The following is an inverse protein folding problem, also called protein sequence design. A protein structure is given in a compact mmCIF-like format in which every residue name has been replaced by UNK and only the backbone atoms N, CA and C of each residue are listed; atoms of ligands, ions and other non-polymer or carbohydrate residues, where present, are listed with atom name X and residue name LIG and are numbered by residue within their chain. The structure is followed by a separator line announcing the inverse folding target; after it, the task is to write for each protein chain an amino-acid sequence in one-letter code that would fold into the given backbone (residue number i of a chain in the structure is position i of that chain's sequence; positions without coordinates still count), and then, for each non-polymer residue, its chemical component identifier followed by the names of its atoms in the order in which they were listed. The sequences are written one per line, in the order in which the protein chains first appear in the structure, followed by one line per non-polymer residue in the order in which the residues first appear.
data_IF_383544746664
#
_entry.id   IF_383544746664
#
_cell.length_a   1.000
_cell.length_b   1.000
_cell.length_c   1.000
_cell.angle_alpha   90.00
_cell.angle_beta   90.00
_cell.angle_gamma   90.00
#
_symmetry.space_group_name_H-M   'P 1'
#
loop_
_entity.id
_entity.type
_entity.pdbx_description
1 polymer ?
#
# COMPACT_ATOMS: atom_id res chain seq x y z
N UNK A 1 59.70 -42.84 -68.42
CA UNK A 1 58.83 -40.99 -68.21
C UNK A 1 58.25 -41.03 -67.53
N UNK A 2 58.19 -39.27 -66.42
CA UNK A 2 57.88 -39.46 -65.07
C UNK A 2 56.68 -38.73 -65.50
N UNK A 3 55.44 -38.89 -64.39
CA UNK A 3 54.39 -37.66 -64.13
C UNK A 3 54.23 -38.35 -62.38
N UNK A 4 54.87 -37.81 -61.71
CA UNK A 4 54.60 -36.56 -61.13
C UNK A 4 53.24 -36.00 -60.33
N UNK A 5 52.99 -36.29 -59.10
CA UNK A 5 52.41 -35.16 -57.99
C UNK A 5 51.23 -34.72 -58.03
N UNK A 6 50.61 -34.54 -56.82
CA UNK A 6 49.22 -33.85 -56.67
C UNK A 6 48.47 -34.25 -55.23
N UNK A 7 49.56 -34.65 -54.36
CA UNK A 7 48.76 -35.24 -52.81
C UNK A 7 48.22 -33.84 -52.38
N UNK A 8 46.89 -33.19 -52.46
CA UNK A 8 46.56 -32.57 -51.68
C UNK A 8 45.94 -32.70 -50.14
N UNK A 9 46.96 -32.23 -49.23
CA UNK A 9 46.52 -32.59 -48.11
C UNK A 9 45.37 -31.57 -47.61
N UNK A 10 44.07 -31.76 -47.03
CA UNK A 10 42.91 -30.83 -46.85
C UNK A 10 43.32 -30.40 -45.39
N UNK A 11 43.87 -29.59 -44.89
CA UNK A 11 43.76 -28.91 -43.34
C UNK A 11 42.63 -28.52 -43.07
N UNK A 12 42.10 -29.63 -42.45
CA UNK A 12 40.18 -29.02 -41.90
C UNK A 12 40.99 -28.34 -40.69
N UNK A 13 40.73 -26.89 -40.71
CA UNK A 13 41.23 -25.70 -40.00
C UNK A 13 39.65 -26.11 -38.88
N UNK A 14 39.81 -26.71 -37.98
CA UNK A 14 39.15 -27.10 -36.55
C UNK A 14 38.85 -25.22 -36.27
N UNK A 15 37.99 -24.78 -36.50
CA UNK A 15 37.45 -23.22 -36.10
C UNK A 15 36.81 -23.80 -34.57
N UNK A 16 37.96 -23.94 -33.48
CA UNK A 16 37.39 -23.55 -31.91
C UNK A 16 36.66 -22.53 -31.72
N UNK A 17 35.56 -22.47 -32.34
CA UNK A 17 34.34 -21.21 -31.45
C UNK A 17 34.96 -21.76 -30.29
N UNK A 18 35.39 -20.71 -29.67
CA UNK A 18 35.37 -20.70 -27.70
C UNK A 18 33.86 -19.75 -27.67
N UNK A 19 32.94 -21.00 -27.59
CA UNK A 19 31.82 -20.81 -26.80
C UNK A 19 32.08 -19.79 -25.54
N UNK A 20 32.72 -18.77 -25.31
CA UNK A 20 32.28 -17.87 -23.69
C UNK A 20 30.58 -18.50 -23.33
N UNK A 21 30.51 -19.71 -22.47
CA UNK A 21 30.29 -19.89 -21.69
C UNK A 21 29.90 -18.50 -20.60
N UNK A 22 29.46 -17.61 -21.14
CA UNK A 22 28.89 -17.07 -19.80
C UNK A 22 28.08 -17.76 -19.01
N UNK A 23 28.49 -17.71 -17.93
CA UNK A 23 27.67 -18.55 -16.99
C UNK A 23 26.49 -17.95 -16.46
N UNK A 24 25.10 -18.00 -17.77
CA UNK A 24 24.01 -17.75 -17.02
C UNK A 24 24.05 -18.34 -15.33
N UNK A 25 24.84 -17.37 -14.46
CA UNK A 25 24.41 -17.50 -13.43
C UNK A 25 22.42 -17.31 -12.68
N UNK A 26 22.24 -18.52 -12.74
CA UNK A 26 20.84 -18.37 -12.19
C UNK A 26 21.36 -17.66 -10.78
N UNK A 27 20.35 -16.63 -10.74
CA UNK A 27 19.96 -15.63 -9.02
C UNK A 27 19.58 -16.65 -8.33
N UNK A 28 19.99 -16.85 -7.27
CA UNK A 28 19.20 -17.36 -6.25
C UNK A 28 18.00 -17.16 -6.48
N UNK A 29 16.92 -17.84 -6.45
CA UNK A 29 15.50 -17.92 -6.40
C UNK A 29 15.32 -16.82 -4.49
N UNK A 30 14.38 -15.88 -4.69
CA UNK A 30 13.77 -15.20 -3.38
C UNK A 30 13.99 -15.86 -1.99
N UNK A 31 14.83 -15.75 -1.09
CA UNK A 31 15.12 -16.01 -0.42
C UNK A 31 13.51 -16.78 1.09
N UNK A 32 13.49 -18.17 1.04
CA UNK A 32 12.16 -18.37 2.20
C UNK A 32 11.35 -17.49 2.86
N UNK A 33 12.77 -16.31 3.90
CA UNK A 33 11.92 -15.42 4.68
C UNK A 33 11.42 -14.19 3.88
N UNK A 34 11.46 -13.97 2.54
CA UNK A 34 10.59 -13.62 2.12
C UNK A 34 8.66 -13.32 1.76
N UNK A 35 9.08 -14.57 1.80
CA UNK A 35 7.28 -15.26 2.38
C UNK A 35 7.14 -15.24 3.51
N UNK A 36 7.45 -15.16 4.57
CA UNK A 36 7.13 -15.26 6.07
C UNK A 36 5.65 -13.99 6.14
N UNK A 37 5.68 -12.97 5.27
CA UNK A 37 4.90 -11.99 5.37
C UNK A 37 3.67 -12.50 4.80
N UNK A 38 3.69 -13.63 3.89
CA UNK A 38 2.66 -14.06 3.24
C UNK A 38 1.29 -14.79 3.71
N UNK A 39 1.58 -14.78 5.52
CA UNK A 39 0.50 -15.23 6.26
C UNK A 39 -0.09 -13.47 6.78
N UNK A 40 0.66 -13.20 6.71
CA UNK A 40 -0.10 -11.34 7.31
C UNK A 40 -1.36 -11.28 6.82
N UNK A 41 -2.58 -10.36 6.88
CA UNK A 41 -3.79 -10.65 6.47
C UNK A 41 -4.45 -9.51 7.13
N UNK A 42 -5.00 -8.81 6.42
CA UNK A 42 -6.57 -7.53 7.00
C UNK A 42 -7.46 -7.96 6.27
N UNK A 43 -7.87 -7.87 7.25
CA UNK A 43 -9.95 -7.46 6.99
C UNK A 43 -10.93 -6.37 7.57
N UNK A 44 -11.18 -5.85 6.75
CA UNK A 44 -12.36 -4.82 7.57
C UNK A 44 -14.21 -4.74 6.88
N UNK A 45 -14.42 -4.52 8.01
CA UNK A 45 -16.41 -4.58 7.83
C UNK A 45 -16.80 -4.11 8.92
N UNK A 46 -18.24 -3.16 8.55
CA UNK A 46 -19.02 -2.96 9.63
C UNK A 46 -19.70 -3.32 10.32
N UNK A 47 -19.51 -3.58 12.24
CA UNK A 47 -19.53 -4.49 12.85
C UNK A 47 -21.22 -4.77 13.22
N UNK A 48 -22.18 -3.85 13.19
CA UNK A 48 -23.09 -4.58 13.04
C UNK A 48 -23.86 -4.34 11.62
N UNK A 49 -22.96 -4.62 10.49
CA UNK A 49 -23.59 -4.50 8.93
C UNK A 49 -23.85 -3.20 8.53
N UNK A 50 -23.56 -2.93 7.34
CA UNK A 50 -23.84 -1.98 6.36
C UNK A 50 -25.53 -1.13 6.88
N UNK A 51 -26.49 -1.77 6.99
CA UNK A 51 -27.57 -1.29 6.76
C UNK A 51 -28.07 -1.15 8.71
N UNK A 52 -26.64 -1.36 9.33
CA UNK A 52 -27.44 -1.08 11.28
C UNK A 52 -27.82 0.33 11.28
N UNK A 53 -28.44 0.70 12.22
CA UNK A 53 -28.20 2.16 12.67
C UNK A 53 -26.69 2.53 13.55
N UNK A 54 -26.15 1.90 14.07
CA UNK A 54 -24.14 1.81 14.88
C UNK A 54 -23.98 2.27 13.59
N UNK A 55 -22.94 3.18 13.05
CA UNK A 55 -21.77 2.78 11.85
C UNK A 55 -20.53 2.62 13.30
N UNK A 56 -19.91 1.44 13.12
CA UNK A 56 -18.89 1.27 13.85
C UNK A 56 -18.05 -0.05 12.92
N UNK A 57 -17.50 0.45 12.32
CA UNK A 57 -16.47 -0.85 11.56
C UNK A 57 -15.12 -1.43 12.38
N UNK A 58 -15.18 -2.30 12.22
CA UNK A 58 -13.62 -3.68 12.63
C UNK A 58 -12.93 -2.89 11.52
N UNK A 59 -11.27 -3.57 12.03
CA UNK A 59 -10.53 -3.35 11.22
C UNK A 59 -9.55 -4.68 11.85
N UNK A 60 -9.31 -5.96 11.68
CA UNK A 60 -8.37 -7.05 12.54
C UNK A 60 -7.23 -7.61 10.90
N UNK A 61 -6.08 -7.62 11.99
CA UNK A 61 -5.25 -8.16 11.38
C UNK A 61 -4.46 -9.31 11.66
N UNK A 62 -3.47 -10.02 11.46
CA UNK A 62 -2.95 -11.21 12.02
C UNK A 62 -1.88 -10.82 13.29
N UNK A 63 -1.98 -9.20 13.62
CA UNK A 63 -1.59 -8.90 14.48
C UNK A 63 -2.40 -8.30 15.86
N UNK A 64 -2.85 -7.03 15.19
CA UNK A 64 -3.92 -6.36 15.86
C UNK A 64 -5.46 -5.95 15.88
N UNK A 65 -6.08 -6.19 15.86
CA UNK A 65 -7.63 -5.48 15.68
C UNK A 65 -8.03 -4.01 16.47
N UNK A 66 -8.54 -3.41 16.18
CA UNK A 66 -9.68 -2.15 16.32
C UNK A 66 -11.12 -2.38 15.94
N UNK A 67 -11.67 -1.38 16.80
CA UNK A 67 -12.81 -1.38 16.78
C UNK A 67 -13.31 0.32 16.26
N UNK A 68 -13.95 1.26 15.52
CA UNK A 68 -13.70 2.57 15.20
C UNK A 68 -15.38 2.83 15.24
N UNK A 69 -15.98 3.81 16.23
CA UNK A 69 -17.16 4.18 15.76
C UNK A 69 -17.31 5.52 15.00
N UNK A 70 -18.05 5.09 13.73
CA UNK A 70 -17.96 7.04 13.28
C UNK A 70 -19.02 7.34 13.60
N UNK A 71 -20.27 7.03 14.59
CA UNK A 71 -21.40 7.89 14.79
C UNK A 71 -21.07 8.83 15.92
N UNK A 72 -19.76 8.84 16.70
CA UNK A 72 -19.18 9.16 17.79
C UNK A 72 -18.35 9.88 17.35
N UNK A 73 -17.57 9.22 16.78
CA UNK A 73 -15.72 9.25 16.44
C UNK A 73 -15.15 9.62 17.06
N UNK A 74 -15.30 7.80 17.57
CA UNK A 74 -14.48 7.13 18.66
C UNK A 74 -13.78 5.96 18.56
N UNK A 75 -12.47 5.77 19.10
CA UNK A 75 -11.69 4.39 18.95
C UNK A 75 -12.31 4.12 20.39
N UNK A 76 -12.82 2.73 20.33
CA UNK A 76 -13.58 1.77 21.07
C UNK A 76 -12.89 0.82 21.88
N UNK A 77 -11.93 0.15 20.98
CA UNK A 77 -11.24 -1.04 21.58
C UNK A 77 -10.52 -0.79 19.94
N UNK A 78 -8.77 -1.28 20.59
CA UNK A 78 -7.50 -1.28 20.04
C UNK A 78 -6.72 -2.07 21.00
N UNK A 79 -6.03 -3.09 20.53
CA UNK A 79 -4.89 -3.96 21.12
C UNK A 79 -4.33 -5.05 19.55
N UNK A 80 -3.08 -5.75 20.40
CA UNK A 80 -2.58 -6.54 20.10
C UNK A 80 -3.40 -8.11 20.04
N UNK A 81 -2.80 -9.07 19.21
CA UNK A 81 -3.41 -10.38 19.53
C UNK A 81 -2.36 -11.12 20.35
N UNK A 82 -2.32 -11.35 21.33
CA UNK A 82 -1.10 -12.94 22.17
C UNK A 82 -1.18 -13.35 21.23
N UNK A 83 -1.93 -14.36 20.62
CA UNK A 83 -2.25 -15.41 20.15
C UNK A 83 -2.95 -15.10 18.27
N UNK A 84 -2.08 -14.40 17.55
CA UNK A 84 -2.89 -14.62 16.15
C UNK A 84 -3.23 -15.70 15.86
N UNK A 85 -4.89 -15.53 14.82
CA UNK A 85 -5.62 -16.94 14.36
C UNK A 85 -4.74 -16.49 12.89
N UNK A 86 -5.33 -17.91 12.67
CA UNK A 86 -4.75 -17.97 10.75
C UNK A 86 -5.99 -16.76 10.34
N UNK A 87 -5.51 -17.09 9.20
CA UNK A 87 -6.66 -15.90 7.92
C UNK A 87 -7.99 -16.83 8.20
N UNK A 88 -8.17 -17.96 7.93
CA UNK A 88 -9.25 -19.29 7.75
C UNK A 88 -10.22 -18.88 9.02
N UNK A 89 -9.03 -18.92 10.30
CA UNK A 89 -10.24 -19.09 11.73
C UNK A 89 -10.46 -17.77 11.82
N UNK A 90 -9.94 -16.71 11.58
CA UNK A 90 -10.34 -15.44 11.41
C UNK A 90 -11.61 -14.72 10.68
N UNK A 91 -11.74 -15.45 9.53
CA UNK A 91 -12.67 -15.82 8.75
C UNK A 91 -14.34 -16.51 9.53
N UNK A 92 -13.91 -16.86 10.24
CA UNK A 92 -14.84 -17.82 11.01
C UNK A 92 -15.43 -17.05 12.29
N UNK A 93 -14.35 -16.16 12.95
CA UNK A 93 -14.54 -15.52 14.06
C UNK A 93 -15.41 -14.73 13.80
N UNK A 94 -16.53 -13.88 15.21
CA UNK A 94 -17.66 -13.50 15.70
C UNK A 94 -16.56 -11.96 15.75
N UNK A 95 -17.66 -10.99 15.99
CA UNK A 95 -17.04 -9.49 16.33
C UNK A 95 -16.75 -9.35 17.63
N UNK A 96 -16.88 -10.25 18.98
CA UNK A 96 -16.57 -10.80 20.21
C UNK A 96 -14.73 -10.36 20.69
N UNK A 97 -14.28 -10.93 19.27
CA UNK A 97 -12.51 -11.30 19.63
C UNK A 97 -11.94 -9.43 19.47
N UNK A 98 -12.81 -9.01 18.72
CA UNK A 98 -12.56 -7.61 18.85
C UNK A 98 -13.35 -6.46 19.94
N UNK A 99 -14.38 -6.92 20.12
CA UNK A 99 -15.43 -6.06 21.20
C UNK A 99 -14.24 -6.58 22.53
N UNK A 100 -13.75 -7.64 22.79
CA UNK A 100 -13.34 -7.85 24.15
C UNK A 100 -11.53 -7.64 24.32
N UNK A 101 -11.25 -6.98 22.95
CA UNK A 101 -10.03 -6.18 23.04
C UNK A 101 -9.90 -5.10 24.53
N UNK A 102 -8.55 -4.98 24.72
CA UNK A 102 -8.67 -3.86 25.07
C UNK A 102 -9.27 -2.08 25.26
N UNK A 103 -9.90 -1.99 26.09
CA UNK A 103 -10.41 -0.22 25.52
C UNK A 103 -9.13 0.67 25.17
N UNK A 104 -9.41 1.93 24.12
CA UNK A 104 -8.69 2.83 23.78
C UNK A 104 -9.87 4.04 23.65
N UNK A 105 -8.98 5.31 23.53
CA UNK A 105 -9.63 6.29 23.45
C UNK A 105 -9.00 7.25 22.26
N UNK A 106 -9.78 8.06 21.38
CA UNK A 106 -9.14 9.08 20.35
C UNK A 106 -9.88 10.27 20.52
N UNK A 107 -9.03 11.45 20.28
CA UNK A 107 -10.10 12.67 20.55
C UNK A 107 -8.93 13.58 19.35
N UNK A 108 -9.91 14.23 18.75
CA UNK A 108 -9.23 15.22 17.54
C UNK A 108 -9.71 16.37 18.02
N UNK A 109 -8.53 17.53 18.11
CA UNK A 109 -8.97 18.85 18.08
C UNK A 109 -8.19 19.86 17.13
N UNK A 110 -9.03 21.01 17.17
CA UNK A 110 -8.33 21.89 16.12
C UNK A 110 -8.56 23.22 17.03
N UNK A 111 -7.11 23.91 16.74
CA UNK A 111 -7.10 25.31 17.60
C UNK A 111 -7.09 26.47 15.93
N UNK A 112 -7.40 27.17 15.94
CA UNK A 112 -7.89 28.26 15.44
C UNK A 112 -7.81 29.63 16.17
N UNK A 113 -6.50 30.32 15.77
CA UNK A 113 -6.30 31.61 16.68
C UNK A 113 -6.57 31.50 17.83
N UNK A 114 -6.27 30.72 18.70
CA UNK A 114 -6.31 30.69 20.29
C UNK A 114 -7.51 30.27 20.64
N UNK A 115 -8.67 29.38 19.67
CA UNK A 115 -9.82 29.00 20.01
C UNK A 115 -9.97 27.02 19.91
N UNK A 116 -10.03 26.92 20.52
CA UNK A 116 -10.26 25.18 20.42
C UNK A 116 -11.67 24.75 19.94
N UNK A 117 -11.65 23.97 19.28
CA UNK A 117 -12.35 22.70 18.78
C UNK A 117 -12.03 21.20 19.09
N UNK A 118 -13.54 20.82 19.34
CA UNK A 118 -13.47 19.16 19.47
C UNK A 118 -14.15 18.81 18.39
N UNK A 119 -13.55 17.99 17.45
CA UNK A 119 -14.76 17.52 16.75
C UNK A 119 -15.22 16.24 16.52
N UNK A 120 -16.38 16.16 15.70
CA UNK A 120 -17.20 15.15 15.56
C UNK A 120 -17.54 15.17 14.15
N UNK A 121 -17.96 13.53 13.84
CA UNK A 121 -18.48 13.29 12.32
C UNK A 121 -19.81 13.40 12.60
N UNK A 122 -20.54 13.47 11.45
CA UNK A 122 -21.79 13.54 11.07
C UNK A 122 -22.60 11.69 11.33
N UNK A 123 -21.72 11.06 11.44
CA UNK A 123 -21.78 9.53 11.47
C UNK A 123 -22.56 8.87 10.21
N UNK A 124 -22.98 9.80 9.24
CA UNK A 124 -23.18 9.67 8.16
C UNK A 124 -22.13 8.57 7.52
N UNK A 125 -22.41 7.38 7.05
CA UNK A 125 -21.33 6.18 6.47
C UNK A 125 -21.21 6.70 4.75
N UNK A 126 -21.25 7.93 4.47
CA UNK A 126 -21.57 8.10 3.25
C UNK A 126 -20.23 8.62 3.39
N UNK A 127 -20.04 10.28 4.44
CA UNK A 127 -19.20 10.63 4.60
C UNK A 127 -17.45 9.50 4.95
N UNK A 128 -17.69 8.15 5.21
CA UNK A 128 -16.81 7.09 6.09
C UNK A 128 -16.40 6.70 4.23
N UNK A 129 -15.73 7.18 3.34
CA UNK A 129 -14.76 6.52 2.45
C UNK A 129 -14.17 5.14 2.75
N UNK A 130 -14.32 4.50 1.77
CA UNK A 130 -13.31 3.32 1.07
C UNK A 130 -12.54 4.09 0.42
N UNK A 131 -10.89 3.84 0.44
CA UNK A 131 -10.20 4.37 -0.17
C UNK A 131 -9.57 3.01 -0.80
N UNK A 132 -8.80 2.29 0.00
CA UNK A 132 -8.25 0.91 -0.51
C UNK A 132 -8.40 -0.28 0.62
N UNK A 133 -8.96 -1.27 -0.12
CA UNK A 133 -8.68 -2.57 0.77
C UNK A 133 -8.46 -3.62 0.03
N UNK A 134 -7.68 -4.53 0.79
CA UNK A 134 -7.27 -5.87 0.16
C UNK A 134 -6.76 -6.82 1.33
N UNK A 135 -5.47 -7.66 1.19
CA UNK A 135 -5.36 -8.54 2.12
C UNK A 135 -3.87 -7.68 2.88
N UNK A 136 -3.52 -6.64 2.14
CA UNK A 136 -1.82 -6.31 2.58
C UNK A 136 -2.37 -5.10 3.17
N UNK A 137 -3.48 -3.71 2.64
CA UNK A 137 -3.68 -2.58 3.04
C UNK A 137 -4.86 -2.33 3.25
N UNK A 138 -5.59 -1.69 4.64
CA UNK A 138 -7.11 -0.93 4.34
C UNK A 138 -6.77 0.30 4.63
N UNK A 139 -7.43 1.49 3.90
CA UNK A 139 -7.49 2.86 4.23
C UNK A 139 -9.03 3.08 4.64
N UNK A 140 -9.40 4.00 5.02
CA UNK A 140 -10.71 4.84 5.33
C UNK A 140 -10.15 6.26 5.21
N UNK A 141 -11.24 6.93 4.34
CA UNK A 141 -11.52 8.53 4.91
C UNK A 141 -12.78 8.78 5.90
N UNK A 142 -12.83 8.83 7.15
CA UNK A 142 -13.97 9.94 7.09
C UNK A 142 -13.52 11.63 7.29
N UNK A 143 -14.62 12.13 6.28
CA UNK A 143 -14.98 13.26 5.64
C UNK A 143 -15.51 14.06 6.81
N UNK A 144 -15.59 15.36 6.25
CA UNK A 144 -16.34 16.32 6.94
C UNK A 144 -17.00 16.84 8.53
N UNK A 145 -15.82 16.89 9.12
CA UNK A 145 -15.63 16.93 10.46
C UNK A 145 -15.89 17.77 11.14
N UNK A 146 -17.11 17.63 11.71
CA UNK A 146 -17.45 19.42 12.36
C UNK A 146 -16.90 19.45 13.67
N UNK A 147 -17.19 20.83 14.61
CA UNK A 147 -17.03 20.74 15.71
C UNK A 147 -18.14 20.66 16.28
N UNK A 148 -18.01 19.90 17.55
CA UNK A 148 -19.44 19.55 18.64
C UNK A 148 -20.08 20.74 19.02
N UNK A 149 -19.33 22.00 19.12
CA UNK A 149 -20.15 23.17 19.98
C UNK A 149 -20.13 24.36 19.14
N UNK A 150 -20.07 24.39 18.03
CA UNK A 150 -20.09 25.33 17.14
C UNK A 150 -19.84 25.41 15.96
N UNK A 151 -20.17 26.05 14.45
CA UNK A 151 -19.33 26.04 13.23
C UNK A 151 -18.12 25.83 13.69
N UNK A 152 -17.16 24.99 12.49
CA UNK A 152 -15.81 24.69 12.27
C UNK A 152 -15.27 25.91 11.09
N UNK A 153 -14.63 27.56 11.30
CA UNK A 153 -14.12 27.54 10.16
C UNK A 153 -12.78 26.74 9.66
N UNK A 154 -13.15 25.63 9.51
CA UNK A 154 -11.59 25.15 8.71
C UNK A 154 -12.75 23.63 8.02
N UNK A 155 -12.01 22.82 6.86
CA UNK A 155 -12.41 21.56 6.43
C UNK A 155 -11.91 20.68 7.33
N UNK A 156 -11.99 19.52 7.75
CA UNK A 156 -11.38 18.70 8.48
C UNK A 156 -11.29 17.55 8.15
N UNK A 157 -10.44 16.13 8.33
CA UNK A 157 -11.18 14.58 7.85
C UNK A 157 -9.73 13.96 8.97
N UNK A 158 -10.28 12.76 9.24
CA UNK A 158 -9.28 11.77 9.85
C UNK A 158 -9.55 10.40 8.78
N UNK A 159 -7.91 10.17 8.43
CA UNK A 159 -7.81 9.13 7.63
C UNK A 159 -6.98 7.91 8.54
N UNK A 160 -7.53 6.55 8.11
CA UNK A 160 -7.28 5.72 9.03
C UNK A 160 -6.50 4.39 8.17
N UNK A 161 -5.35 4.12 8.23
CA UNK A 161 -4.17 3.08 7.19
C UNK A 161 -3.58 2.34 7.67
N UNK A 162 -4.04 1.14 7.43
CA UNK A 162 -3.86 -0.11 8.20
C UNK A 162 -3.13 -1.46 7.31
N UNK A 163 -2.10 -1.68 7.71
CA UNK A 163 -0.81 -2.79 7.29
C UNK A 163 -1.26 -3.75 8.77
N UNK A 164 -0.87 -4.75 7.92
CA UNK A 164 -1.02 -6.14 9.05
C UNK A 164 -0.29 -6.23 10.32
N UNK A 165 1.01 -5.34 10.23
CA UNK A 165 1.69 -4.62 11.58
C UNK A 165 1.74 -3.30 12.42
N UNK A 166 0.70 -2.47 11.63
CA UNK A 166 0.25 -0.65 11.84
C UNK A 166 -0.93 -0.39 11.49
N UNK A 167 -1.18 0.45 12.18
CA UNK A 167 -1.99 1.86 12.09
C UNK A 167 -1.77 2.68 12.05
N UNK A 168 -1.96 3.76 11.11
CA UNK A 168 -1.84 4.80 11.09
C UNK A 168 -3.14 5.77 10.85
N UNK A 169 -3.41 7.02 11.82
CA UNK A 169 -4.22 7.98 12.30
C UNK A 169 -3.87 9.24 11.93
N UNK A 170 -4.02 9.88 11.02
CA UNK A 170 -4.02 11.13 10.65
C UNK A 170 -5.28 12.34 10.32
N UNK A 171 -4.83 13.20 11.08
CA UNK A 171 -6.01 14.51 11.43
C UNK A 171 -5.67 15.21 10.37
N UNK A 172 -6.39 15.64 9.21
CA UNK A 172 -6.17 16.76 8.14
C UNK A 172 -7.12 17.71 8.85
N UNK A 173 -6.19 19.02 8.53
CA UNK A 173 -7.41 19.99 8.62
C UNK A 173 -6.61 21.23 7.60
N UNK A 174 -7.44 22.24 6.80
CA UNK A 174 -7.73 22.99 6.10
C UNK A 174 -8.61 24.28 6.73
N UNK A 175 -7.33 25.54 7.14
CA UNK A 175 -8.29 26.44 7.59
C UNK A 175 -9.20 27.70 6.57
N UNK A 176 -10.54 27.73 6.40
CA UNK A 176 -11.24 28.26 5.37
C UNK A 176 -10.50 30.06 5.02
N UNK A 177 -9.76 30.82 6.20
CA UNK A 177 -9.50 31.83 6.08
C UNK A 177 -7.69 31.82 5.98
N UNK A 178 -6.76 32.29 4.71
CA UNK A 178 -5.82 32.46 4.23
C UNK A 178 -4.83 32.79 5.23
N UNK A 179 -3.98 32.57 5.90
CA UNK A 179 -3.09 33.03 6.62
C UNK A 179 -3.10 32.65 7.97
N UNK A 180 -4.70 32.17 8.48
CA UNK A 180 -5.25 31.51 9.76
C UNK A 180 -4.04 30.90 10.34
N UNK A 181 -3.63 31.09 11.94
CA UNK A 181 -3.22 29.79 12.54
C UNK A 181 -3.84 29.02 13.00
N UNK A 182 -3.36 27.97 12.59
CA UNK A 182 -4.10 26.16 12.65
C UNK A 182 -3.18 25.52 13.50
N UNK A 183 -3.43 24.99 14.23
CA UNK A 183 -2.65 23.85 15.08
C UNK A 183 -3.90 22.49 15.35
N UNK A 184 -2.92 21.50 14.93
CA UNK A 184 -3.70 19.85 14.94
C UNK A 184 -3.44 19.24 16.06
N UNK A 185 -4.70 18.88 16.65
CA UNK A 185 -3.98 17.96 17.80
C UNK A 185 -5.10 16.46 17.78
N UNK A 186 -3.82 15.63 17.51
CA UNK A 186 -4.71 14.11 17.64
C UNK A 186 -4.19 13.08 18.65
N UNK A 187 -4.94 12.75 19.59
CA UNK A 187 -4.26 12.09 20.75
C UNK A 187 -5.33 10.92 20.97
N UNK A 188 -4.37 9.44 20.83
CA UNK A 188 -4.85 8.42 21.00
C UNK A 188 -4.63 7.66 22.80
N UNK A 189 -5.42 7.44 23.16
CA UNK A 189 -4.73 6.57 24.39
C UNK A 189 -5.14 5.22 24.33
N UNK A 190 -3.99 4.83 24.66
CA UNK A 190 -4.17 2.68 24.97
C UNK A 190 -4.58 2.59 26.27
N UNK A 191 -5.02 1.62 26.36
CA UNK A 191 -4.87 0.53 27.81
C UNK A 191 -3.41 0.12 27.63
N UNK A 192 -2.64 -0.07 29.02
CA UNK A 192 -1.30 -0.95 28.99
C UNK A 192 -1.71 -2.29 28.91
N UNK A 193 -3.03 -2.64 28.54
CA UNK A 193 -3.07 -3.85 28.29
C UNK A 193 -3.03 -4.15 27.01
N UNK A 194 -3.57 -2.99 25.84
CA UNK A 194 -2.94 -3.25 24.73
C UNK A 194 -1.92 -3.95 23.73
N UNK A 195 -0.86 -4.32 24.72
CA UNK A 195 0.82 -4.64 23.63
C UNK A 195 0.93 -3.84 23.08
N UNK A 196 0.44 -2.84 22.55
CA UNK A 196 1.18 -1.26 21.25
C UNK A 196 1.70 -0.31 22.34
N UNK A 197 2.30 0.27 21.11
CA UNK A 197 3.11 1.47 21.45
C UNK A 197 2.83 2.50 20.07
N UNK A 198 2.32 4.09 20.75
CA UNK A 198 2.48 4.99 19.81
C UNK A 198 3.57 5.59 19.34
N UNK A 199 3.55 6.14 18.56
CA UNK A 199 4.60 7.11 17.96
C UNK A 199 3.48 8.19 17.11
N UNK A 200 3.84 9.25 17.31
CA UNK A 200 4.05 10.79 16.58
C UNK A 200 4.50 10.46 15.35
N UNK A 201 3.80 10.91 14.18
CA UNK A 201 4.37 11.39 12.95
C UNK A 201 4.07 12.63 12.30
N UNK A 202 4.78 13.47 12.31
CA UNK A 202 5.06 14.61 11.47
C UNK A 202 4.45 14.17 10.05
N UNK A 203 3.32 14.73 9.29
CA UNK A 203 3.33 15.25 7.92
C UNK A 203 3.19 16.50 7.96
N UNK A 204 3.90 16.51 6.64
CA UNK A 204 3.46 18.24 6.20
C UNK A 204 2.58 18.23 4.65
N UNK A 205 1.74 18.82 4.65
CA UNK A 205 1.07 18.32 3.52
C UNK A 205 0.58 19.85 3.18
N UNK A 206 0.45 20.22 1.33
CA UNK A 206 0.73 21.77 0.98
C UNK A 206 -0.60 21.85 1.07
N UNK A 207 -0.54 23.32 2.24
CA UNK A 207 -1.94 23.93 2.54
C UNK A 207 -2.72 23.77 4.27
N UNK A 208 -2.45 21.94 4.10
CA UNK A 208 -2.72 21.61 4.86
C UNK A 208 -2.23 21.45 6.50
N UNK A 209 -3.18 21.44 7.83
CA UNK A 209 -2.21 20.81 8.65
C UNK A 209 -2.25 19.55 9.18
N UNK A 210 -1.35 18.83 9.45
CA UNK A 210 -1.60 17.17 9.75
C UNK A 210 -1.33 16.75 11.14
N UNK A 211 -1.74 16.29 11.82
CA UNK A 211 -1.11 15.64 12.98
C UNK A 211 -1.28 14.24 12.86
N UNK A 212 -0.16 13.27 12.89
CA UNK A 212 0.22 11.87 12.83
C UNK A 212 -0.01 11.03 14.04
N UNK A 213 -0.75 9.76 14.51
CA UNK A 213 -0.07 8.49 15.03
C UNK A 213 -0.06 7.41 14.76
N UNK A 214 1.21 6.93 14.43
CA UNK A 214 0.94 5.47 14.59
C UNK A 214 1.08 4.29 15.56
N UNK A 215 0.62 3.80 15.79
CA UNK A 215 0.02 2.43 16.22
C UNK A 215 0.92 1.25 15.99
N UNK A 216 1.58 0.52 16.58
CA UNK A 216 2.02 -0.63 16.40
C UNK A 216 2.90 -1.45 17.15
N UNK A 217 3.30 -2.96 17.14
CA UNK A 217 3.55 -3.69 18.23
C UNK A 217 5.09 -2.72 18.85
N UNK A 218 5.50 -3.14 20.24
CA UNK A 218 6.19 -2.61 20.59
C UNK A 218 7.96 -3.07 20.21
N UNK A 219 8.48 -2.19 19.75
CA UNK A 219 10.01 -2.16 19.26
C UNK A 219 10.94 -2.83 20.41
N UNK A 220 11.77 -3.47 20.66
CA UNK A 220 13.11 -3.86 21.67
C UNK A 220 13.63 -2.50 22.00
N UNK A 221 13.12 -2.79 23.68
CA UNK A 221 14.09 -1.61 24.26
C UNK A 221 15.26 -1.09 24.21
N UNK A 222 15.54 0.36 23.50
CA UNK A 222 16.73 0.99 23.30
C UNK A 222 17.14 0.78 21.59
N UNK A 223 16.49 -0.07 20.59
CA UNK A 223 16.74 -0.26 19.22
C UNK A 223 16.45 1.15 18.62
N UNK A 224 17.11 1.85 18.32
CA UNK A 224 17.34 3.44 18.16
C UNK A 224 16.42 3.43 16.45
N UNK A 225 15.36 4.39 15.81
CA UNK A 225 14.96 3.77 14.66
C UNK A 225 16.00 3.23 13.96
N UNK A 226 14.86 2.22 13.78
CA UNK A 226 15.97 1.25 12.81
C UNK A 226 16.33 1.83 11.07
N UNK A 227 18.10 1.15 10.75
CA UNK A 227 18.14 1.86 9.78
C UNK A 227 16.97 2.10 8.61
N UNK A 228 16.86 2.65 7.75
CA UNK A 228 15.96 2.53 6.62
C UNK A 228 16.59 1.34 5.27
N UNK A 229 15.67 0.69 5.18
CA UNK A 229 15.84 0.21 3.71
C UNK A 229 16.41 0.62 2.71
N UNK A 230 17.26 0.38 2.15
CA UNK A 230 18.02 0.76 0.72
C UNK A 230 17.14 0.45 -0.43
N UNK A 231 16.69 1.12 -1.18
CA UNK A 231 15.71 0.60 -2.22
C UNK A 231 16.29 1.57 -3.76
N UNK A 232 16.27 0.96 -4.73
CA UNK A 232 16.27 1.27 -6.28
C UNK A 232 15.62 0.31 -6.61
N UNK A 233 14.58 1.24 -7.67
CA UNK A 233 13.80 0.71 -8.33
C UNK A 233 13.53 1.55 -10.17
N UNK A 234 14.13 0.19 -11.03
CA UNK A 234 14.46 0.65 -12.36
C UNK A 234 13.71 -0.31 -13.81
N UNK A 235 12.79 0.88 -14.16
CA UNK A 235 11.75 0.26 -15.20
C UNK A 235 12.96 -0.20 -16.38
N UNK A 236 12.35 -1.43 -17.06
CA UNK A 236 13.26 -1.72 -18.57
C UNK A 236 12.10 -1.97 -19.03
N UNK A 237 10.81 -2.09 -18.94
CA UNK A 237 9.39 -2.19 -20.59
C UNK A 237 8.43 -1.05 -19.53
N UNK A 238 7.51 -0.43 -20.43
CA UNK A 238 8.27 -0.12 -22.06
C UNK A 238 9.70 0.35 -22.49
N UNK A 239 9.94 1.45 -21.45
CA UNK A 239 11.35 1.81 -21.91
C UNK A 239 11.97 2.06 -20.49
N UNK A 240 13.42 2.11 -20.47
CA UNK A 240 14.12 1.94 -19.69
C UNK A 240 14.36 2.89 -18.65
N UNK A 241 13.94 3.37 -17.57
CA UNK A 241 14.40 4.37 -16.78
C UNK A 241 14.68 4.03 -15.10
N UNK A 242 15.11 4.87 -14.44
CA UNK A 242 15.14 4.69 -13.29
C UNK A 242 14.03 5.53 -12.51
N UNK A 243 13.22 4.53 -11.78
CA UNK A 243 11.91 5.32 -11.13
C UNK A 243 12.31 5.93 -9.60
N UNK A 244 11.33 6.64 -9.53
CA UNK A 244 11.02 7.81 -8.58
C UNK A 244 11.05 6.27 -6.99
N UNK A 245 11.73 6.23 -6.08
CA UNK A 245 11.54 5.61 -4.75
C UNK A 245 11.35 6.70 -3.24
N UNK A 246 10.39 6.80 -2.84
CA UNK A 246 10.48 7.80 -1.63
C UNK A 246 9.55 6.69 -0.34
N UNK A 247 10.20 7.20 1.26
CA UNK A 247 9.55 6.64 2.01
C UNK A 247 8.28 7.04 2.28
N UNK A 248 6.93 7.20 2.12
CA UNK A 248 6.10 7.88 2.83
C UNK A 248 5.63 7.71 3.87
N UNK A 249 6.38 8.49 4.97
CA UNK A 249 5.88 8.00 6.96
C UNK A 249 4.44 7.94 7.10
N UNK A 250 3.47 8.56 6.39
CA UNK A 250 1.78 8.27 6.72
C UNK A 250 1.46 7.00 6.40
N UNK A 251 1.60 6.29 5.10
CA UNK A 251 1.60 5.18 4.70
C UNK A 251 2.24 3.86 5.83
N UNK A 252 3.45 4.73 6.03
CA UNK A 252 4.63 3.47 6.14
C UNK A 252 5.01 2.91 5.35
N UNK A 253 4.99 2.77 4.00
CA UNK A 253 5.36 2.25 3.15
C UNK A 253 6.76 2.82 1.99
N UNK A 254 7.06 2.02 1.43
CA UNK A 254 7.96 2.80 -0.25
C UNK A 254 7.29 3.10 -1.10
N UNK A 255 7.26 4.05 -1.10
CA UNK A 255 6.05 4.77 -3.01
C UNK A 255 6.96 4.55 -4.07
N UNK A 256 7.25 3.83 -5.01
CA UNK A 256 7.63 3.24 -6.38
C UNK A 256 6.47 4.59 -7.43
N UNK A 257 7.32 5.33 -7.74
CA UNK A 257 6.47 6.13 -8.77
C UNK A 257 6.68 5.49 -9.82
N UNK A 258 5.71 4.19 -10.47
CA UNK A 258 5.77 3.59 -11.41
C UNK A 258 5.33 4.98 -12.78
N UNK A 259 5.69 4.22 -14.09
CA UNK A 259 5.73 5.80 -15.02
C UNK A 259 3.91 5.64 -15.67
N UNK A 260 3.88 7.09 -15.99
CA UNK A 260 2.63 7.34 -16.68
C UNK A 260 2.61 7.38 -17.95
N UNK A 261 2.70 6.53 -18.81
CA UNK A 261 3.00 6.54 -20.49
C UNK A 261 1.41 7.63 -20.94
N UNK A 262 1.68 7.83 -22.01
CA UNK A 262 0.85 8.94 -22.49
C UNK A 262 -0.05 8.06 -23.50
N UNK A 263 -1.13 8.46 -23.36
CA UNK A 263 -2.30 7.44 -24.47
C UNK A 263 -1.79 8.69 -26.07
N UNK A 264 -2.19 7.83 -26.76
CA UNK A 264 -1.99 7.88 -28.54
C UNK A 264 -2.18 7.30 -29.38
N UNK A 265 -2.45 7.50 -30.77
CA UNK A 265 -2.33 6.41 -31.58
C UNK A 265 -1.04 5.26 -32.05
N UNK A 266 -1.24 4.23 -32.52
CA UNK A 266 -0.20 2.98 -32.15
C UNK A 266 0.30 2.67 -31.01
N UNK A 267 -1.12 2.80 -29.67
CA UNK A 267 -0.98 2.50 -28.93
C UNK A 267 -1.30 1.14 -28.22
N UNK A 268 -0.88 0.26 -28.84
CA UNK A 268 -1.74 -1.41 -28.47
C UNK A 268 -1.99 -1.40 -26.65
N UNK A 269 -2.97 -0.48 -26.54
CA UNK A 269 -3.57 -0.64 -24.60
C UNK A 269 -3.48 -2.44 -24.10
N UNK A 270 -4.31 -2.90 -24.93
CA UNK A 270 -4.08 -4.57 -24.28
C UNK A 270 -2.57 -5.28 -24.38
N UNK A 271 -1.96 -4.86 -25.09
CA UNK A 271 -0.68 -5.68 -24.91
C UNK A 271 0.35 -5.06 -24.42
N UNK A 272 0.29 -3.92 -23.63
CA UNK A 272 1.57 -3.04 -22.35
C UNK A 272 2.04 -4.20 -21.78
N UNK A 273 2.83 -4.13 -21.33
CA UNK A 273 3.66 -4.73 -20.45
C UNK A 273 4.41 -3.42 -19.54
N UNK A 274 4.36 -3.57 -18.53
CA UNK A 274 5.50 -3.06 -17.48
C UNK A 274 6.30 -3.92 -16.35
N UNK A 275 7.54 -3.00 -16.80
CA UNK A 275 8.62 -4.53 -15.60
C UNK A 275 9.66 -3.39 -15.04
N UNK A 276 9.44 -3.65 -13.52
CA UNK A 276 10.56 -3.21 -12.84
C UNK A 276 11.19 -3.75 -12.24
N UNK A 277 12.83 -3.76 -12.07
CA UNK A 277 13.27 -4.24 -11.91
C UNK A 277 13.57 -3.81 -10.04
N UNK A 278 13.59 -4.15 -8.75
CA UNK A 278 13.42 -3.54 -7.79
C UNK A 278 14.99 -4.44 -6.64
N UNK A 279 15.26 -3.07 -6.38
CA UNK A 279 16.84 -3.80 -5.67
C UNK A 279 16.65 -3.37 -4.29
N UNK A 280 16.97 -4.20 -3.22
CA UNK A 280 17.11 -3.76 -1.98
C UNK A 280 17.76 -4.11 -0.82
N UNK A 281 18.49 -3.42 -0.54
CA UNK A 281 19.21 -3.82 1.07
C UNK A 281 18.71 -3.97 2.49
N UNK A 282 19.05 -4.56 3.22
CA UNK A 282 18.76 -4.33 4.63
C UNK A 282 19.78 -4.05 5.46
N UNK A 283 20.44 -2.66 5.47
CA UNK A 283 21.63 -3.08 6.32
C UNK A 283 22.00 -3.38 8.24
N UNK A 284 21.03 -4.00 8.37
CA UNK A 284 20.82 -4.40 9.65
C UNK A 284 20.77 -5.85 10.21
N UNK A 285 21.11 -6.00 11.17
CA UNK A 285 21.27 -7.39 11.87
C UNK A 285 20.23 -8.44 12.20
N UNK A 286 18.79 -7.19 12.03
CA UNK A 286 17.61 -8.48 12.22
C UNK A 286 17.01 -8.56 10.48
N UNK A 287 15.80 -8.84 10.59
CA UNK A 287 14.80 -8.74 9.48
C UNK A 287 13.94 -8.02 9.33
N UNK A 288 14.19 -7.25 8.53
CA UNK A 288 13.04 -6.02 8.16
C UNK A 288 11.90 -6.39 6.91
N UNK A 289 10.67 -5.70 7.86
CA UNK A 289 9.49 -5.63 6.62
C UNK A 289 9.23 -4.44 5.38
N UNK A 290 9.41 -5.09 4.21
CA UNK A 290 9.67 -4.00 3.59
C UNK A 290 7.92 -3.73 3.08
N UNK A 291 7.34 -2.82 3.08
CA UNK A 291 6.03 -2.41 2.52
C UNK A 291 6.38 -1.73 1.36
N UNK A 292 5.95 -1.83 0.52
CA UNK A 292 5.45 -1.30 -0.95
C UNK A 292 4.09 -0.40 -1.48
N UNK A 293 4.32 0.49 -2.11
CA UNK A 293 3.88 0.89 -3.09
C UNK A 293 3.72 1.44 -4.17
N UNK A 294 3.23 0.40 -5.22
CA UNK A 294 3.35 1.05 -6.58
C UNK A 294 2.77 1.47 -7.13
N UNK A 295 2.95 2.58 -7.43
CA UNK A 295 1.86 3.61 -7.81
C UNK A 295 1.86 4.35 -8.83
N UNK A 296 0.92 4.76 -9.59
CA UNK A 296 0.34 5.73 -11.11
C UNK A 296 -1.07 6.13 -10.78
N UNK A 297 -0.59 8.38 -10.64
CA UNK A 297 -1.35 9.36 -10.23
C UNK A 297 -1.69 9.73 -11.84
N UNK A 298 -3.01 10.41 -11.74
CA UNK A 298 -3.28 11.54 -12.22
C UNK A 298 -3.45 10.61 -13.95
N UNK A 299 -3.27 9.61 -14.49
CA UNK A 299 -2.67 8.98 -15.95
C UNK A 299 -2.68 7.43 -15.63
N UNK A 300 -3.54 6.51 -16.03
CA UNK A 300 -3.22 4.96 -15.86
C UNK A 300 -3.89 4.96 -17.26
N UNK A 301 -2.98 3.66 -17.96
CA UNK A 301 -3.88 3.56 -18.72
C UNK A 301 -4.32 2.19 -18.91
N UNK A 302 -5.22 1.66 -19.40
CA UNK A 302 -5.54 0.39 -19.43
C UNK A 302 -6.09 0.43 -17.97
N UNK A 303 -6.22 0.80 -17.00
CA UNK A 303 -6.65 0.70 -16.10
C UNK A 303 -8.04 -0.40 -15.43
N UNK A 304 -8.65 -0.58 -16.26
CA UNK A 304 -9.97 -1.47 -16.35
C UNK A 304 -9.23 -2.90 -16.13
N UNK A 305 -8.19 -3.01 -16.75
CA UNK A 305 -7.67 -4.52 -17.35
C UNK A 305 -6.26 -4.56 -16.93
N UNK A 306 -5.80 -3.98 -15.78
CA UNK A 306 -4.64 -4.17 -14.96
C UNK A 306 -4.30 -5.30 -14.04
N UNK A 307 -3.44 -6.12 -14.48
CA UNK A 307 -2.94 -7.30 -13.08
C UNK A 307 -1.29 -6.82 -12.77
N UNK A 308 -1.21 -7.43 -12.08
CA UNK A 308 0.22 -7.07 -11.65
C UNK A 308 0.74 -8.26 -10.51
N UNK A 309 1.95 -8.34 -10.52
CA UNK A 309 2.78 -10.10 -9.66
C UNK A 309 4.03 -9.24 -9.15
N UNK A 310 4.74 -9.76 -8.79
CA UNK A 310 6.00 -9.96 -8.15
C UNK A 310 6.75 -11.17 -8.60
N UNK A 311 7.44 -11.25 -9.56
CA UNK A 311 8.20 -12.24 -10.00
C UNK A 311 10.07 -12.35 -9.41
N UNK A 312 10.59 -13.28 -9.46
CA UNK A 312 11.71 -13.76 -9.38
C UNK A 312 13.07 -13.68 -10.36
N UNK A 313 14.16 -13.04 -10.56
CA UNK A 313 15.19 -12.72 -11.26
C UNK A 313 15.30 -13.70 -12.78
N UNK A 314 14.33 -15.15 -12.81
CA UNK A 314 14.61 -15.99 -13.90
C UNK A 314 12.93 -15.63 -14.54
N UNK A 315 12.21 -14.50 -13.67
CA UNK A 315 11.53 -14.15 -14.48
C UNK A 315 9.83 -15.16 -13.85
N UNK A 316 9.41 -15.75 -13.45
CA UNK A 316 8.70 -16.66 -12.02
C UNK A 316 8.00 -16.01 -11.52
N UNK A 317 6.79 -16.27 -11.84
CA UNK A 317 5.55 -15.31 -10.69
C UNK A 317 6.61 -16.51 -9.17
N UNK A 318 6.19 -15.10 -8.15
CA UNK A 318 6.76 -16.11 -6.67
C UNK A 318 5.84 -16.18 -6.52
N UNK A 319 4.33 -15.67 -6.39
CA UNK A 319 3.17 -16.27 -5.59
C UNK A 319 3.15 -15.21 -4.65
N UNK A 320 3.90 -14.09 -4.18
CA UNK A 320 3.73 -13.00 -3.32
C UNK A 320 2.63 -11.86 -4.01
N UNK A 321 1.37 -12.02 -2.73
CA UNK A 321 0.58 -11.19 -4.08
C UNK A 321 0.77 -9.70 -3.98
N UNK A 322 0.35 -9.14 -4.96
CA UNK A 322 0.09 -7.46 -5.51
C UNK A 322 -1.47 -7.54 -5.04
N UNK A 323 -1.96 -6.96 -3.80
CA UNK A 323 -3.03 -6.40 -3.99
C UNK A 323 -3.49 -5.11 -4.64
N UNK A 324 -4.85 -4.61 -5.69
CA UNK A 324 -4.65 -4.03 -6.23
C UNK A 324 -6.04 -2.86 -5.80
N UNK A 325 -5.94 -1.78 -5.69
CA UNK A 325 -6.48 -0.93 -5.65
C UNK A 325 -6.35 0.37 -6.70
N UNK A 326 -8.00 0.73 -7.46
CA UNK A 326 -7.70 1.89 -8.43
C UNK A 326 -8.48 2.51 -8.24
N UNK A 327 -8.73 3.84 -9.07
CA UNK A 327 -10.10 4.71 -9.20
C UNK A 327 -9.69 5.36 -10.77
N UNK A 328 -11.10 5.66 -11.42
CA UNK A 328 -11.02 6.33 -12.81
C UNK A 328 -12.11 7.72 -12.93
N UNK A 329 -12.91 7.57 -11.47
CA UNK A 329 -13.79 8.18 -11.48
C UNK A 329 -13.92 9.42 -11.24
N UNK A 330 -13.81 10.44 -11.46
CA UNK A 330 -13.83 12.30 -11.15
C UNK A 330 -15.32 12.83 -11.09
N UNK A 331 -15.27 13.75 -10.38
CA UNK A 331 -16.82 14.68 -10.50
C UNK A 331 -15.92 15.83 -10.18
N UNK A 332 -16.32 17.19 -11.78
CA UNK A 332 -15.65 18.55 -11.04
C UNK A 332 -15.98 18.94 -10.33
N UNK A 333 -17.11 19.06 -9.43
CA UNK A 333 -17.97 19.89 -8.54
C UNK A 333 -17.07 18.97 -6.97
N UNK A 334 -16.45 18.33 -7.01
CA UNK A 334 -15.66 17.84 -5.76
C UNK A 334 -14.17 17.76 -5.46
N UNK A 335 -13.58 18.89 -4.77
CA UNK A 335 -12.20 18.72 -4.68
C UNK A 335 -11.84 17.98 -3.69
N UNK A 336 -11.84 16.19 -4.06
CA UNK A 336 -11.51 15.09 -3.20
C UNK A 336 -10.11 14.72 -3.73
N UNK A 337 -9.09 14.78 -2.09
CA UNK A 337 -7.40 14.45 -2.93
C UNK A 337 -7.49 12.61 -3.66
N UNK A 338 -8.83 12.07 -2.73
CA UNK A 338 -8.71 10.25 -3.77
C UNK A 338 -9.76 10.07 -4.68
N UNK A 339 -10.28 11.11 -5.59
CA UNK A 339 -10.62 11.25 -6.94
C UNK A 339 -9.66 10.94 -8.05
N UNK A 340 -9.91 10.11 -9.16
CA UNK A 340 -9.50 10.63 -10.74
C UNK A 340 -8.66 9.21 -10.68
N UNK A 341 -7.84 9.23 -12.14
CA UNK A 341 -7.41 7.94 -12.64
C UNK A 341 -5.97 7.81 -11.55
N UNK A 342 -6.22 6.71 -10.93
CA UNK A 342 -4.89 6.02 -9.71
C UNK A 342 -4.99 5.12 -9.64
N UNK A 343 -3.79 3.90 -9.65
CA UNK A 343 -3.86 2.74 -9.36
C UNK A 343 -2.61 2.70 -8.57
N UNK A 344 -2.86 1.57 -7.26
CA UNK A 344 -2.19 1.67 -6.59
C UNK A 344 -2.13 0.04 -6.15
N UNK A 345 -0.61 -0.77 -6.35
CA UNK A 345 -0.63 -1.87 -6.11
C UNK A 345 0.65 -1.92 -4.84
N UNK A 346 -0.36 -2.52 -3.67
CA UNK A 346 0.47 -3.34 -2.49
C UNK A 346 1.34 -4.00 -2.38
N UNK A 347 2.45 -4.65 -1.74
CA UNK A 347 2.84 -5.39 -1.56
C UNK A 347 3.46 -5.35 -0.35
N UNK A 348 4.09 -6.54 0.80
CA UNK A 348 5.08 -6.83 1.63
C UNK A 348 5.90 -7.92 1.89
N UNK A 349 7.14 -7.96 1.79
CA UNK A 349 8.03 -8.72 2.11
C UNK A 349 9.07 -8.85 3.18
N UNK A 350 9.36 -9.50 3.73
CA UNK A 350 10.14 -9.59 5.04
C UNK A 350 12.23 -10.02 4.42
N UNK A 351 12.73 -8.67 4.52
CA UNK A 351 14.17 -8.90 3.90
C UNK A 351 14.89 -9.62 5.05
N UNK A 352 15.87 -10.33 4.51
CA UNK A 352 16.62 -11.05 5.61
C UNK A 352 17.47 -10.20 5.94
N UNK A 353 18.62 -10.03 7.32
CA UNK A 353 19.54 -9.19 7.77
C UNK A 353 20.95 -9.15 7.17
N UNK A 354 21.56 -7.70 6.89
CA UNK A 354 22.47 -8.10 6.17
C UNK A 354 22.94 -8.47 4.52
N UNK A 355 21.68 -8.35 4.35
CA UNK A 355 21.37 -8.78 2.86
C UNK A 355 20.91 -7.92 1.76
N UNK A 356 20.84 -8.04 0.22
CA UNK A 356 20.27 -7.25 -0.49
C UNK A 356 20.28 -8.26 -1.38
N UNK A 357 18.81 -7.75 -1.98
CA UNK A 357 18.07 -9.01 -2.89
C UNK A 357 17.19 -7.87 -4.20
N UNK A 358 17.63 -8.90 -5.40
CA UNK A 358 16.49 -7.85 -6.29
C UNK A 358 15.31 -9.30 -6.66
N UNK A 359 14.34 -8.33 -6.86
CA UNK A 359 13.30 -9.13 -7.56
C UNK A 359 12.07 -8.08 -8.72
N UNK A 360 11.05 -8.77 -9.33
CA UNK A 360 10.93 -7.95 -10.42
C UNK A 360 8.79 -7.35 -10.12
N UNK A 361 8.92 -6.35 -9.91
CA UNK A 361 7.21 -6.03 -10.33
C UNK A 361 6.90 -6.09 -11.78
N UNK A 362 6.41 -6.62 -12.09
CA UNK A 362 5.80 -6.86 -13.73
C UNK A 362 3.92 -6.39 -13.62
N UNK A 363 3.68 -5.25 -14.26
CA UNK A 363 2.04 -5.51 -14.97
C UNK A 363 1.83 -6.06 -16.35
N UNK A 364 0.35 -6.21 -16.72
CA UNK A 364 -0.19 -5.76 -17.77
C UNK A 364 -1.39 -5.58 -17.89
N UNK A 365 -1.82 -4.80 -19.21
CA UNK A 365 -2.98 -4.41 -19.52
C UNK A 365 -3.54 -5.18 -20.60
N UNK A 366 -4.80 -5.92 -20.39
CA UNK A 366 -5.43 -6.73 -21.13
C UNK A 366 -4.89 -8.41 -21.39
N UNK A 367 -3.84 -8.08 -22.21
CA UNK A 367 -2.80 -9.64 -22.43
C UNK A 367 -1.43 -9.32 -21.95
N UNK A 368 -1.23 -10.99 -21.33
CA UNK A 368 -0.22 -11.05 -20.78
C UNK A 368 0.88 -11.70 -22.36
N UNK A 369 1.51 -10.94 -23.37
CA UNK A 369 2.23 -11.24 -24.34
C UNK A 369 0.92 -11.81 -25.62
N UNK A 370 0.48 -11.20 -25.48
CA UNK A 370 -0.81 -11.40 -26.81
C UNK A 370 -1.85 -11.96 -26.36
N UNK A 371 -1.73 -12.97 -25.40
CA UNK A 371 -2.80 -14.24 -24.20
C UNK A 371 -3.54 -13.14 -23.70
N UNK A 372 -5.28 -13.27 -23.35
CA UNK A 372 -5.67 -12.79 -22.69
C UNK A 372 -5.26 -12.73 -21.71
N UNK A 373 -5.46 -11.71 -20.60
CA UNK A 373 -4.82 -11.69 -18.59
C UNK A 373 -6.61 -11.40 -17.81
N UNK A 374 -6.44 -12.23 -17.26
CA UNK A 374 -7.59 -11.80 -15.90
C UNK A 374 -7.01 -11.10 -14.38
N UNK A 375 -7.71 -9.86 -14.47
CA UNK A 375 -7.86 -8.84 -13.91
C UNK A 375 -8.89 -8.76 -12.54
N UNK A 376 -8.44 -9.15 -11.67
CA UNK A 376 -9.53 -8.67 -10.18
C UNK A 376 -8.79 -7.53 -9.44
N UNK A 377 -9.60 -6.50 -9.28
CA UNK A 377 -9.26 -5.59 -7.80
C UNK A 377 -10.33 -4.46 -7.77
N UNK A 378 -9.85 -4.26 -6.16
CA UNK A 378 -11.01 -3.19 -5.68
C UNK A 378 -11.02 -2.25 -6.46
N UNK A 379 -12.04 -1.54 -6.77
CA UNK A 379 -12.54 -0.28 -7.53
C UNK A 379 -12.66 0.84 -6.58
N UNK A 380 -12.26 1.74 -5.94
CA UNK A 380 -12.79 3.19 -5.28
C UNK A 380 -13.65 4.13 -5.88
N UNK A 381 -14.55 4.41 -4.86
CA UNK A 381 -15.53 5.28 -5.77
C UNK A 381 -15.99 6.63 -5.61
N UNK A 382 -14.53 7.19 -5.58
CA UNK A 382 -14.96 8.72 -4.74
C UNK A 382 -14.48 9.25 -6.07
N UNK A 383 -15.26 10.12 -6.23
CA UNK A 383 -15.60 10.91 -7.51
C UNK A 383 -16.61 9.99 -8.49
N UNK A 384 -16.96 9.06 -7.98
CA UNK A 384 -18.50 8.36 -8.68
C UNK A 384 -19.83 8.53 -7.66
N UNK A 385 -20.02 8.25 -6.47
CA UNK A 385 -21.35 8.06 -5.78
C UNK A 385 -20.87 7.45 -4.40
N UNK A 386 -21.58 6.68 -4.15
CA UNK A 386 -21.58 5.78 -3.03
C UNK A 386 -20.41 4.94 -2.86
N UNK A 387 -19.63 5.58 -1.05
CA UNK A 387 -18.22 5.03 -1.20
C UNK A 387 -17.97 3.79 -0.56
N UNK A 388 -18.77 2.95 -0.74
CA UNK A 388 -18.40 1.38 -0.34
C UNK A 388 -17.31 0.32 -1.09
N UNK A 389 -17.53 -0.96 -0.91
CA UNK A 389 -16.08 -2.22 -1.66
C UNK A 389 -17.18 -2.21 -2.69
N UNK A 390 -16.26 -2.35 -3.84
CA UNK A 390 -16.66 -2.43 -4.96
C UNK A 390 -15.52 -3.27 -5.37
N UNK A 391 -15.65 -4.47 -5.97
CA UNK A 391 -14.77 -5.41 -7.25
C UNK A 391 -14.65 -5.57 -8.55
N UNK A 392 -13.99 -5.57 -9.30
CA UNK A 392 -13.46 -5.16 -10.85
C UNK A 392 -13.05 -6.67 -11.19
N UNK A 393 -13.71 -7.18 -11.99
CA UNK A 393 -13.05 -8.15 -12.49
C UNK A 393 -12.83 -7.83 -14.18
N UNK A 394 -12.02 -8.39 -14.73
CA UNK A 394 -12.18 -8.11 -16.61
C UNK A 394 -10.60 -9.32 -17.34
N UNK A 395 -11.81 -9.51 -18.39
CA UNK A 395 -11.11 -10.67 -19.17
C UNK A 395 -10.71 -9.92 -20.66
#
# INVERSE_FOLDING_TARGET
MTIEKGMRLLAITCLVVAISQAAVSFSAPLPGSCFEGCRDYTFMWWADGWRAERKAFCIQTSRYGLLFNLSTLSLERLGAFESPMSEEESLLAGNELIENLPPASLECRLELDGKVYTLSSSGNPEDCELIESGRWFQRRVIRSLAAKEAPLPATASLEISAWPDRVTFLLHAVPLVRDQTCVVELKIQLSELSGLELHEVASESDGARVAGVVVSEPRPRGSGPAPALNLEAKQFLPLEKPLNVAYDPALGAHRVALRNDPQGEGFHENDRIERVRMKVANPTQGPQTLRLLFAKDDTVVGITGLSAMIRDNDGFPTGIPVQISKNWHHRKELSDPFQGPWYHGFTSLTIPPEATMEFEYTSVNGHWGGLPAVSHAQLCLVGWGTNQLWDQAAL
#
